data_IF_336172626641
#
_entry.id   IF_336172626641
#
_cell.length_a   1.000
_cell.length_b   1.000
_cell.length_c   1.000
_cell.angle_alpha   90.00
_cell.angle_beta   90.00
_cell.angle_gamma   90.00
#
_symmetry.space_group_name_H-M   'P 1'
#
loop_
_entity.id
_entity.type
_entity.pdbx_description
1 polymer ?
#
# COMPACT_ATOMS: atom_id res chain seq x y z
N UNK A 1 2.43 -29.65 32.92
CA UNK A 1 2.38 -28.09 33.10
C UNK A 1 2.68 -27.23 34.29
N UNK A 2 3.75 -26.03 33.79
CA UNK A 2 4.32 -25.31 35.13
C UNK A 2 3.56 -24.38 35.61
N UNK A 3 3.65 -23.24 36.53
CA UNK A 3 2.99 -22.58 36.53
C UNK A 3 3.57 -21.07 35.61
N UNK A 4 4.95 -21.24 35.40
CA UNK A 4 5.54 -20.14 34.60
C UNK A 4 4.98 -20.94 33.09
N UNK A 5 5.25 -22.20 32.55
CA UNK A 5 4.34 -21.62 31.52
C UNK A 5 3.03 -21.68 30.93
N UNK A 6 2.46 -21.70 31.78
CA UNK A 6 1.13 -21.14 32.00
C UNK A 6 1.25 -19.25 31.88
N UNK A 7 2.01 -18.87 32.95
CA UNK A 7 2.40 -17.68 32.73
C UNK A 7 3.05 -17.12 31.19
N UNK A 8 3.80 -17.99 31.04
CA UNK A 8 4.19 -17.60 29.69
C UNK A 8 2.99 -17.76 28.52
N UNK A 9 2.58 -18.49 28.53
CA UNK A 9 1.20 -18.39 27.60
C UNK A 9 0.43 -17.50 27.44
N UNK A 10 0.33 -16.94 28.61
CA UNK A 10 -0.99 -16.06 28.81
C UNK A 10 -0.26 -14.86 28.21
N UNK A 11 0.84 -14.67 28.85
CA UNK A 11 1.77 -12.96 28.21
C UNK A 11 1.98 -12.95 27.14
N UNK A 12 1.85 -14.18 26.50
CA UNK A 12 2.57 -14.14 24.87
C UNK A 12 0.95 -14.12 24.26
N UNK A 13 -0.39 -14.05 24.55
CA UNK A 13 -1.41 -14.62 24.32
C UNK A 13 -2.08 -12.68 24.15
N UNK A 14 -1.48 -12.10 25.48
CA UNK A 14 -1.80 -10.61 25.80
C UNK A 14 -1.27 -9.90 24.61
N UNK A 15 0.25 -10.06 24.48
CA UNK A 15 1.05 -9.45 23.37
C UNK A 15 0.13 -9.46 22.46
N UNK A 16 -0.13 -10.64 21.81
CA UNK A 16 -0.71 -11.42 20.53
C UNK A 16 -1.92 -10.35 19.55
N UNK A 17 -3.08 -9.80 21.41
CA UNK A 17 -4.13 -9.64 21.25
C UNK A 17 -3.99 -7.85 21.43
N UNK A 18 -2.92 -7.54 22.05
CA UNK A 18 -2.85 -5.75 21.96
C UNK A 18 -2.22 -5.59 20.34
N UNK A 19 -1.25 -6.09 19.93
CA UNK A 19 -0.65 -6.45 18.52
C UNK A 19 -2.29 -6.66 17.44
N UNK A 20 -3.05 -7.45 17.74
CA UNK A 20 -4.54 -7.50 16.60
C UNK A 20 -5.22 -6.23 16.94
N UNK A 21 -5.12 -5.87 18.17
CA UNK A 21 -6.01 -4.38 18.15
C UNK A 21 -5.31 -2.94 17.49
N UNK A 22 -3.96 -3.03 18.01
CA UNK A 22 -3.22 -1.94 17.03
C UNK A 22 -3.81 -1.94 15.29
N UNK A 23 -3.63 -3.13 15.23
CA UNK A 23 -3.59 -2.99 13.33
C UNK A 23 -4.98 -3.06 13.39
N UNK A 24 -6.06 -3.74 13.99
CA UNK A 24 -7.53 -3.44 13.34
C UNK A 24 -8.38 -1.90 13.85
N UNK A 25 -7.59 -1.18 14.84
CA UNK A 25 -8.44 0.35 14.93
C UNK A 25 -7.31 1.10 14.33
N UNK A 26 -6.39 0.94 13.41
CA UNK A 26 -5.47 1.32 12.98
C UNK A 26 -5.97 1.31 10.94
N UNK A 27 -6.42 0.44 10.60
CA UNK A 27 -6.55 0.12 9.37
C UNK A 27 -6.54 1.14 8.31
N UNK A 28 -7.47 2.24 8.56
CA UNK A 28 -7.60 3.74 8.28
C UNK A 28 -5.98 4.27 7.48
N UNK A 29 -4.95 3.96 8.28
CA UNK A 29 -3.67 4.46 8.07
C UNK A 29 -3.17 4.00 6.71
N UNK A 30 -3.46 2.62 6.76
CA UNK A 30 -3.53 1.92 5.31
C UNK A 30 -3.89 2.50 4.20
N UNK A 31 -5.18 2.94 4.33
CA UNK A 31 -5.92 3.17 3.11
C UNK A 31 -5.28 4.60 3.06
N UNK A 32 -5.09 5.21 4.07
CA UNK A 32 -4.57 6.93 3.80
C UNK A 32 -3.60 6.90 3.06
N UNK A 33 -2.61 6.00 3.30
CA UNK A 33 -1.07 5.63 2.61
C UNK A 33 -1.05 4.90 1.13
N UNK A 34 -2.55 3.77 1.63
CA UNK A 34 -1.85 3.32 -0.29
C UNK A 34 -2.77 4.29 -0.86
N UNK A 35 -3.71 5.26 -0.57
CA UNK A 35 -3.94 6.03 -1.17
C UNK A 35 -3.25 7.12 -2.38
N UNK A 36 -2.20 7.45 -1.69
CA UNK A 36 -0.99 8.18 -2.45
C UNK A 36 -0.57 7.56 -3.17
N UNK A 37 -0.66 5.94 -3.77
CA UNK A 37 -0.04 5.63 -4.59
C UNK A 37 -0.73 4.77 -5.62
N UNK A 38 -2.42 5.63 -5.47
CA UNK A 38 -3.36 4.97 -6.44
C UNK A 38 -2.65 5.45 -8.28
N UNK A 39 -2.85 4.90 -9.14
CA UNK A 39 -2.40 5.94 -10.71
C UNK A 39 -1.02 5.56 -11.20
N UNK A 40 -0.35 4.94 -9.97
CA UNK A 40 1.20 4.36 -10.33
C UNK A 40 1.03 2.96 -11.20
N UNK A 41 0.17 2.54 -11.65
CA UNK A 41 0.54 1.01 -12.59
C UNK A 41 0.54 0.00 -11.31
N UNK A 42 0.01 0.30 -9.84
CA UNK A 42 -0.16 -1.29 -9.08
C UNK A 42 -1.43 -0.83 -8.69
N UNK A 43 -2.14 -2.38 -8.41
CA UNK A 43 -3.66 -2.30 -8.30
C UNK A 43 -3.74 -2.02 -6.22
N UNK A 44 -5.02 -1.02 -6.53
CA UNK A 44 -5.18 -0.81 -4.56
C UNK A 44 -4.92 -1.94 -4.06
N UNK A 45 -5.52 -3.20 -4.26
CA UNK A 45 -5.68 -4.49 -3.38
C UNK A 45 -3.90 -5.06 -3.22
N UNK A 46 -2.75 -4.73 -4.17
CA UNK A 46 -1.82 -4.58 -3.77
C UNK A 46 -1.18 -3.67 -2.69
N UNK A 47 -1.50 -2.54 -3.15
CA UNK A 47 -1.04 -1.45 -2.18
C UNK A 47 -1.47 -1.85 -0.61
N UNK A 48 -2.30 -2.10 -0.88
CA UNK A 48 -3.20 -2.33 0.42
C UNK A 48 -2.60 -3.44 1.29
N UNK A 49 -2.66 -4.43 0.76
CA UNK A 49 -1.97 -5.82 1.28
C UNK A 49 -0.28 -5.23 1.74
N UNK A 50 0.53 -4.57 1.11
CA UNK A 50 1.52 -4.24 1.75
C UNK A 50 1.65 -3.26 2.50
N UNK A 51 0.57 -2.19 2.62
CA UNK A 51 0.43 -1.78 3.85
C UNK A 51 0.25 -2.75 5.39
N UNK A 52 -0.78 -3.39 5.25
CA UNK A 52 -1.11 -4.13 6.17
C UNK A 52 -0.40 -4.67 6.51
N UNK A 53 1.17 -5.18 5.61
CA UNK A 53 2.11 -5.52 6.50
C UNK A 53 3.09 -4.99 7.38
N UNK A 54 3.11 -3.60 6.56
CA UNK A 54 3.91 -2.39 7.17
C UNK A 54 3.15 -2.36 8.93
N UNK A 55 1.85 -2.23 8.52
CA UNK A 55 1.04 -2.15 10.07
C UNK A 55 1.21 -3.43 11.29
N UNK A 56 1.41 -4.35 10.56
CA UNK A 56 1.63 -5.33 11.38
C UNK A 56 2.92 -5.19 11.99
N UNK A 57 3.83 -5.14 11.01
CA UNK A 57 5.25 -4.87 11.39
C UNK A 57 5.77 -3.97 12.38
N UNK A 58 4.46 -2.85 12.06
CA UNK A 58 4.94 -1.49 13.07
C UNK A 58 4.41 -1.90 14.01
N UNK A 59 2.71 -3.05 14.53
CA UNK A 59 2.35 -3.28 15.63
C UNK A 59 2.76 -3.91 16.64
N UNK A 60 4.02 -4.96 16.10
CA UNK A 60 4.75 -5.94 16.69
C UNK A 60 6.32 -4.99 17.44
N UNK A 61 6.57 -3.88 16.95
CA UNK A 61 7.62 -3.80 17.00
C UNK A 61 7.58 -2.40 17.80
N UNK A 62 6.41 -2.00 17.97
CA UNK A 62 6.15 -0.42 19.13
C UNK A 62 5.73 -0.56 19.96
N UNK A 63 6.75 0.05 21.27
CA UNK A 63 6.77 0.34 22.09
C UNK A 63 6.32 1.71 22.52
N UNK A 64 5.49 1.85 23.63
CA UNK A 64 4.20 2.63 23.95
C UNK A 64 5.13 3.05 24.83
N UNK A 65 6.55 2.62 25.91
CA UNK A 65 7.08 3.94 26.56
C UNK A 65 7.92 4.66 25.76
N UNK A 66 7.98 5.15 24.78
CA UNK A 66 8.76 6.06 23.99
C UNK A 66 8.19 7.30 23.77
N UNK A 67 6.82 7.12 24.36
CA UNK A 67 5.99 8.87 24.17
C UNK A 67 5.66 9.13 22.82
N UNK A 68 5.55 8.65 22.19
CA UNK A 68 5.19 8.69 20.76
C UNK A 68 3.88 8.02 20.08
N UNK A 69 3.52 8.81 19.72
CA UNK A 69 1.89 8.12 19.31
C UNK A 69 2.11 7.07 18.20
N UNK A 70 0.99 5.60 18.19
CA UNK A 70 1.46 4.75 17.36
C UNK A 70 1.49 5.16 15.39
N UNK A 71 0.28 6.26 15.29
CA UNK A 71 0.06 6.19 14.11
C UNK A 71 1.75 7.24 13.62
N UNK A 72 2.48 8.00 14.49
CA UNK A 72 3.70 9.01 14.03
C UNK A 72 4.60 7.52 13.72
N UNK A 73 4.83 6.52 14.57
CA UNK A 73 5.70 5.22 14.14
C UNK A 73 5.43 4.51 12.95
N UNK A 74 3.81 4.18 13.26
CA UNK A 74 3.51 3.25 11.62
C UNK A 74 3.64 3.82 10.48
N UNK A 75 3.40 5.11 10.13
CA UNK A 75 2.51 5.80 8.76
C UNK A 75 4.30 5.57 7.89
N UNK A 76 5.50 5.93 8.53
CA UNK A 76 7.11 5.47 7.81
C UNK A 76 7.30 4.14 7.21
N UNK A 77 6.89 3.09 8.95
CA UNK A 77 6.58 1.44 8.09
C UNK A 77 6.13 1.16 6.91
N UNK A 78 4.43 1.79 6.71
CA UNK A 78 3.53 1.43 5.90
C UNK A 78 4.22 1.83 4.97
N UNK A 79 4.35 3.09 4.73
CA UNK A 79 4.93 3.92 3.13
C UNK A 79 6.16 2.89 2.92
N UNK A 80 6.97 2.74 3.89
CA UNK A 80 8.49 1.68 3.64
C UNK A 80 7.79 0.81 2.71
N UNK A 81 6.56 -0.57 3.32
CA UNK A 81 6.41 -1.73 2.83
C UNK A 81 5.73 -1.31 0.93
N UNK A 82 4.94 -0.15 1.11
CA UNK A 82 3.95 0.04 -0.29
C UNK A 82 5.69 0.07 -0.80
N UNK A 83 6.52 1.25 -1.17
CA UNK A 83 7.37 1.34 -1.74
C UNK A 83 8.70 0.69 -2.38
N UNK A 84 8.49 -0.80 -1.02
CA UNK A 84 8.86 -1.73 -1.93
C UNK A 84 8.56 -2.42 -2.96
N UNK A 85 7.42 -2.58 -3.08
CA UNK A 85 6.22 -2.86 -4.14
C UNK A 85 7.11 -2.08 -5.30
N UNK A 86 7.10 -1.15 -5.41
CA UNK A 86 7.41 -0.32 -6.91
C UNK A 86 8.74 -0.60 -6.92
N UNK A 87 9.98 -0.79 -6.24
CA UNK A 87 11.08 -1.27 -5.93
C UNK A 87 11.24 -2.43 -6.63
N UNK A 88 10.63 -3.13 -5.84
CA UNK A 88 11.32 -4.90 -6.39
C UNK A 88 10.19 -5.28 -7.80
N UNK A 89 9.79 -4.19 -8.26
CA UNK A 89 8.80 -4.17 -9.40
C UNK A 89 7.12 -5.13 -9.40
N UNK A 90 6.99 -5.37 -7.77
CA UNK A 90 5.94 -5.98 -7.63
C UNK A 90 5.10 -7.20 -8.21
N UNK A 91 4.23 -7.37 -8.34
CA UNK A 91 3.87 -9.04 -8.92
C UNK A 91 4.04 -9.25 -10.32
N UNK A 92 3.76 -7.73 -10.50
CA UNK A 92 3.56 -7.28 -12.19
C UNK A 92 5.09 -6.53 -12.36
N UNK A 93 5.69 -6.88 -13.35
CA UNK A 93 6.75 -6.71 -14.38
C UNK A 93 6.39 -5.43 -15.18
N UNK A 94 5.73 -4.44 -15.01
CA UNK A 94 5.30 -3.62 -16.40
C UNK A 94 6.48 -3.97 -17.44
N UNK A 95 6.68 -4.52 -18.35
CA UNK A 95 7.27 -4.75 -19.67
C UNK A 95 7.53 -3.46 -19.92
N UNK A 96 9.08 -2.96 -20.76
CA UNK A 96 9.27 -2.25 -21.23
C UNK A 96 8.14 -1.82 -22.60
N UNK A 97 7.43 -2.84 -23.26
CA UNK A 97 6.33 -2.69 -23.89
C UNK A 97 5.26 -2.05 -23.21
N UNK A 98 4.69 -2.27 -22.54
CA UNK A 98 3.76 -1.95 -21.57
C UNK A 98 3.77 -0.01 -20.96
N UNK A 99 5.54 -0.12 -20.84
CA UNK A 99 5.89 1.21 -20.56
C UNK A 99 5.56 2.41 -21.38
N UNK A 100 6.21 1.98 -22.63
CA UNK A 100 6.24 2.16 -24.17
C UNK A 100 4.60 2.42 -24.32
N UNK A 101 3.51 1.38 -24.27
CA UNK A 101 2.32 1.79 -24.91
C UNK A 101 1.59 2.98 -23.83
N UNK A 102 1.73 2.98 -22.65
CA UNK A 102 1.11 3.60 -21.75
C UNK A 102 1.59 5.13 -21.95
N UNK A 103 3.04 5.51 -22.35
CA UNK A 103 3.28 6.98 -22.70
C UNK A 103 3.07 7.20 -24.22
N UNK A 104 2.64 6.38 -25.12
CA UNK A 104 1.78 6.33 -26.43
C UNK A 104 0.70 6.65 -26.06
N UNK A 105 -0.62 5.90 -25.10
CA UNK A 105 -1.91 6.51 -24.65
C UNK A 105 -1.85 7.56 -24.22
N UNK A 106 -1.01 7.94 -23.11
CA UNK A 106 -0.99 9.73 -22.43
C UNK A 106 -0.48 10.88 -23.83
N UNK A 107 0.22 10.42 -24.87
CA UNK A 107 0.40 11.17 -25.69
C UNK A 107 -0.63 11.48 -26.03
N UNK A 108 -0.84 10.12 -27.10
CA UNK A 108 -2.33 10.92 -27.94
C UNK A 108 -3.65 11.25 -27.00
N UNK A 109 -4.08 10.71 -26.01
CA UNK A 109 -4.74 11.27 -25.35
C UNK A 109 -4.82 12.66 -24.82
N UNK A 110 -3.06 13.36 -24.39
CA UNK A 110 -2.98 15.12 -24.55
C UNK A 110 -3.66 15.14 -26.18
N UNK A 111 -3.12 15.15 -26.99
CA UNK A 111 -2.99 15.42 -28.64
C UNK A 111 -4.56 15.85 -28.51
N UNK A 112 -5.04 14.82 -28.86
CA UNK A 112 -6.78 14.53 -28.91
C UNK A 112 -7.46 15.70 -27.44
N UNK A 113 -7.03 15.81 -26.26
CA UNK A 113 -7.77 16.85 -25.78
C UNK A 113 -7.73 18.63 -26.27
N UNK A 114 -6.10 18.63 -27.07
CA UNK A 114 -5.79 20.04 -27.46
C UNK A 114 -6.86 20.07 -28.84
N UNK A 115 -7.10 18.93 -29.52
CA UNK A 115 -7.48 19.06 -30.99
C UNK A 115 -9.51 19.45 -30.93
N UNK A 116 -9.92 18.73 -29.60
CA UNK A 116 -11.42 18.26 -29.88
C UNK A 116 -11.66 19.24 -28.10
N UNK A 117 -10.84 19.71 -27.57
CA UNK A 117 -11.02 20.45 -25.99
C UNK A 117 -12.08 19.48 -25.51
N UNK A 118 -12.10 18.60 -25.69
CA UNK A 118 -12.68 17.32 -24.56
C UNK A 118 -11.93 15.83 -24.18
N UNK A 119 -12.30 14.85 -23.02
CA UNK A 119 -11.45 13.82 -23.21
C UNK A 119 -11.70 12.67 -24.64
N UNK A 120 -11.41 12.07 -24.59
CA UNK A 120 -11.52 11.16 -25.85
C UNK A 120 -12.15 9.68 -24.93
N UNK A 121 -13.27 9.35 -25.51
CA UNK A 121 -14.00 7.68 -25.02
C UNK A 121 -12.72 6.37 -25.27
N UNK A 122 -13.15 5.73 -24.98
CA UNK A 122 -12.06 4.43 -24.62
C UNK A 122 -12.09 4.17 -26.24
N UNK A 123 -13.34 4.43 -26.91
CA UNK A 123 -13.22 3.54 -28.58
C UNK A 123 -12.50 4.38 -29.60
N UNK A 124 -12.52 5.87 -28.98
CA UNK A 124 -11.54 6.96 -29.66
C UNK A 124 -10.27 6.83 -29.65
N UNK A 125 -10.13 6.57 -28.43
CA UNK A 125 -8.35 6.20 -28.27
C UNK A 125 -7.98 4.90 -28.90
N UNK A 126 -8.94 3.90 -29.08
CA UNK A 126 -8.91 2.44 -29.82
C UNK A 126 -8.87 2.96 -31.43
N UNK A 127 -9.39 3.46 -31.75
CA UNK A 127 -9.19 4.12 -33.06
C UNK A 127 -7.60 4.66 -33.52
N UNK A 128 -7.50 5.71 -32.90
CA UNK A 128 -6.38 6.57 -33.18
C UNK A 128 -4.94 5.28 -32.91
N UNK A 129 -4.90 4.88 -32.31
CA UNK A 129 -3.75 3.57 -31.80
C UNK A 129 -4.16 2.38 -32.85
#
# INVERSE_FOLDING_TARGET
MSAADIASATSATDEKLRRDKLVTENLGLVHLCANRFRGRGVEYEELYSSGCVGLVKAAGAFDEERGVKFSTYAVPVILGEIKRVFRDGGTVKVSRSLKELSMKVTREKADFILKNGREPTVCELADIM
#
